data_IF_494946195473
#
_entry.id   IF_494946195473
#
_cell.length_a   1.000
_cell.length_b   1.000
_cell.length_c   1.000
_cell.angle_alpha   90.00
_cell.angle_beta   90.00
_cell.angle_gamma   90.00
#
_symmetry.space_group_name_H-M   'P 1'
#
loop_
_entity.id
_entity.type
_entity.pdbx_description
1 polymer ?
#
# COMPACT_ATOMS: atom_id res chain seq x y z
N UNK A 1 5.47 -9.28 -28.47
CA UNK A 1 3.40 -8.94 -28.70
C UNK A 1 3.34 -8.12 -29.96
N UNK A 2 2.77 -8.39 -30.71
CA UNK A 2 2.08 -8.42 -32.24
C UNK A 2 1.56 -6.50 -31.68
N UNK A 3 1.48 -5.79 -32.72
CA UNK A 3 0.78 -3.96 -32.45
C UNK A 3 -0.87 -4.44 -32.15
N UNK A 4 -2.00 -5.42 -32.69
CA UNK A 4 -3.07 -5.59 -32.57
C UNK A 4 -3.42 -5.64 -30.84
N UNK A 5 -2.27 -7.05 -30.49
CA UNK A 5 -2.76 -7.36 -29.39
C UNK A 5 -2.22 -5.97 -28.46
N UNK A 6 -0.97 -5.14 -28.34
CA UNK A 6 -0.79 -3.84 -27.38
C UNK A 6 -1.97 -2.65 -27.72
N UNK A 7 -2.57 -2.43 -29.26
CA UNK A 7 -3.69 -2.12 -29.04
C UNK A 7 -5.38 -2.08 -28.08
N UNK A 8 -5.20 -3.73 -28.19
CA UNK A 8 -6.93 -4.22 -27.83
C UNK A 8 -6.32 -4.24 -26.14
N UNK A 9 -5.21 -4.62 -25.93
CA UNK A 9 -4.97 -4.17 -24.44
C UNK A 9 -5.16 -3.09 -23.59
N UNK A 10 -4.14 -1.68 -24.56
CA UNK A 10 -4.60 -0.55 -24.62
C UNK A 10 -6.21 -0.09 -24.62
N UNK A 11 -6.74 -0.43 -25.44
CA UNK A 11 -8.17 -0.19 -25.28
C UNK A 11 -9.03 -0.90 -24.32
N UNK A 12 -8.51 -2.11 -23.77
CA UNK A 12 -9.26 -2.74 -22.81
C UNK A 12 -8.99 -1.55 -21.12
N UNK A 13 -7.71 -1.67 -21.40
CA UNK A 13 -7.19 -0.76 -20.22
C UNK A 13 -7.90 0.80 -20.04
N UNK A 14 -8.21 1.74 -21.32
CA UNK A 14 -8.29 3.12 -21.29
C UNK A 14 -9.89 2.76 -21.36
N UNK A 15 -10.64 1.21 -21.62
CA UNK A 15 -12.44 1.43 -21.40
C UNK A 15 -12.37 0.38 -20.22
N UNK A 16 -11.61 0.42 -19.54
CA UNK A 16 -11.80 -0.05 -17.79
C UNK A 16 -11.65 1.12 -17.12
N UNK A 17 -10.51 1.72 -17.58
CA UNK A 17 -10.41 3.45 -16.58
C UNK A 17 -11.57 4.52 -17.15
N UNK A 18 -12.58 4.02 -18.42
CA UNK A 18 -13.28 5.08 -19.06
C UNK A 18 -14.76 4.47 -17.72
N UNK A 19 -14.66 3.38 -17.76
CA UNK A 19 -15.97 2.79 -17.40
C UNK A 19 -15.77 2.69 -15.54
N UNK A 20 -14.78 2.19 -15.34
CA UNK A 20 -14.51 2.62 -13.98
C UNK A 20 -13.97 3.59 -13.26
N UNK A 21 -14.54 4.96 -13.61
CA UNK A 21 -13.63 6.20 -13.10
C UNK A 21 -12.89 6.51 -11.92
N UNK A 22 -13.58 5.07 -10.76
CA UNK A 22 -12.61 5.02 -9.15
C UNK A 22 -12.42 3.36 -9.20
N UNK A 23 -11.27 3.06 -10.01
CA UNK A 23 -10.60 2.37 -9.36
C UNK A 23 -10.25 2.19 -8.17
N UNK A 24 -10.79 1.92 -7.35
CA UNK A 24 -10.43 2.12 -5.56
C UNK A 24 -9.55 1.09 -5.42
N UNK A 25 -8.31 1.30 -5.49
CA UNK A 25 -7.10 0.93 -4.72
C UNK A 25 -6.44 1.84 -4.13
N UNK A 26 -6.42 1.79 -2.90
CA UNK A 26 -5.82 2.77 -1.43
C UNK A 26 -4.23 2.91 -2.14
N UNK A 27 -3.49 1.66 -2.34
CA UNK A 27 -2.24 1.72 -2.23
C UNK A 27 -2.15 0.43 -3.46
N UNK A 28 -0.82 0.32 -4.79
CA UNK A 28 -0.97 -0.43 -5.35
C UNK A 28 -0.46 -1.76 -4.58
N UNK A 29 -0.38 -2.68 -5.87
CA UNK A 29 0.00 -4.24 -5.20
C UNK A 29 1.27 -4.27 -5.15
N UNK A 30 2.24 -3.52 -5.39
CA UNK A 30 3.76 -3.60 -5.15
C UNK A 30 3.94 -2.97 -3.79
N UNK A 31 2.99 -1.43 -4.06
CA UNK A 31 3.21 -0.86 -2.28
C UNK A 31 2.71 -1.88 -1.31
N UNK A 32 1.54 -2.65 -1.22
CA UNK A 32 1.53 -3.65 -0.39
C UNK A 32 1.95 -4.71 -0.11
N UNK A 33 3.05 -5.14 -1.06
CA UNK A 33 4.34 -6.08 -0.75
C UNK A 33 4.96 -5.77 -0.78
N UNK A 34 5.74 -4.51 -0.64
CA UNK A 34 6.09 -3.69 -0.04
C UNK A 34 6.21 -3.55 1.92
N UNK A 35 5.13 -3.21 1.90
CA UNK A 35 4.72 -3.40 3.11
C UNK A 35 4.97 -4.86 4.08
N UNK A 36 4.50 -5.62 3.28
CA UNK A 36 4.03 -6.91 3.89
C UNK A 36 5.49 -7.94 3.57
N UNK A 37 6.35 -7.67 2.69
CA UNK A 37 8.07 -8.10 2.86
C UNK A 37 8.86 -7.22 4.26
N UNK A 38 8.57 -6.18 4.13
CA UNK A 38 9.30 -5.38 5.64
C UNK A 38 8.81 -5.90 6.93
N UNK A 39 7.15 -6.00 6.89
CA UNK A 39 7.00 -7.20 8.39
C UNK A 39 7.47 -8.53 8.65
N UNK A 40 8.08 -9.16 7.40
CA UNK A 40 8.53 -10.57 7.49
C UNK A 40 9.86 -10.33 7.60
N UNK A 41 10.59 -8.88 7.22
CA UNK A 41 11.65 -8.81 7.91
C UNK A 41 12.10 -8.20 9.56
N UNK A 42 10.67 -8.13 9.97
CA UNK A 42 10.67 -7.53 11.29
C UNK A 42 9.55 -8.36 12.18
N UNK A 43 9.41 -9.19 12.08
CA UNK A 43 8.59 -10.17 12.94
C UNK A 43 8.47 -10.28 14.37
N UNK A 44 9.38 -9.91 14.83
CA UNK A 44 10.61 -9.68 16.14
C UNK A 44 8.96 -8.15 17.24
N UNK A 45 8.38 -7.66 15.89
CA UNK A 45 7.64 -6.61 16.38
C UNK A 45 6.59 -6.97 16.35
N UNK A 46 6.05 -8.44 16.42
CA UNK A 46 4.56 -8.76 16.21
C UNK A 46 4.44 -9.68 17.73
N UNK A 47 3.37 -9.94 18.19
CA UNK A 47 3.50 -11.51 19.18
C UNK A 47 3.81 -12.19 18.69
N UNK A 48 3.90 -13.12 19.34
CA UNK A 48 5.18 -14.08 19.20
C UNK A 48 3.67 -15.31 17.74
N UNK A 49 2.38 -15.29 18.62
CA UNK A 49 1.52 -15.84 17.64
C UNK A 49 1.54 -15.79 16.47
N UNK A 50 1.31 -14.92 16.22
CA UNK A 50 1.23 -13.90 14.82
C UNK A 50 2.88 -14.34 13.87
N UNK A 51 3.83 -14.01 14.77
CA UNK A 51 5.16 -14.32 14.01
C UNK A 51 5.43 -15.37 13.44
N UNK A 52 5.06 -16.42 14.18
CA UNK A 52 5.32 -17.81 14.22
C UNK A 52 4.63 -18.61 12.94
N UNK A 53 3.44 -17.43 13.21
CA UNK A 53 1.91 -18.12 11.83
C UNK A 53 2.90 -17.36 10.25
N UNK A 54 3.34 -16.20 10.68
CA UNK A 54 3.58 -15.39 8.96
C UNK A 54 4.84 -16.15 8.58
N UNK A 55 5.96 -16.72 9.79
CA UNK A 55 7.28 -17.03 9.31
C UNK A 55 6.80 -18.42 8.82
N UNK A 56 5.47 -19.19 9.25
CA UNK A 56 5.27 -20.64 8.27
C UNK A 56 4.94 -20.01 7.08
N UNK A 57 4.30 -19.38 6.77
CA UNK A 57 3.22 -19.01 5.44
C UNK A 57 3.40 -17.74 5.33
N UNK A 58 4.68 -17.40 4.76
CA UNK A 58 4.67 -15.93 4.37
C UNK A 58 4.22 -15.71 3.07
N UNK A 59 4.37 -16.44 2.11
CA UNK A 59 3.26 -16.36 1.04
C UNK A 59 2.03 -16.55 0.89
N UNK A 60 1.34 -17.19 1.58
CA UNK A 60 -0.21 -16.83 2.23
C UNK A 60 -0.38 -15.28 2.82
N UNK A 61 0.69 -14.87 3.80
CA UNK A 61 0.25 -13.59 3.84
C UNK A 61 0.39 -12.64 2.60
N UNK A 62 1.61 -12.97 2.27
CA UNK A 62 1.87 -11.46 0.79
C UNK A 62 0.26 -11.44 0.12
N UNK A 63 -0.18 -13.33 -0.22
CA UNK A 63 -1.22 -12.92 -1.35
C UNK A 63 -2.35 -12.31 -0.45
N UNK A 64 -2.68 -12.45 0.74
CA UNK A 64 -4.00 -11.67 1.52
C UNK A 64 -3.44 -10.51 1.74
N UNK A 65 -2.31 -9.80 1.82
CA UNK A 65 -1.79 -8.27 1.88
C UNK A 65 -2.32 -7.95 -0.15
N UNK A 66 -2.37 -8.31 -0.93
CA UNK A 66 -3.40 -7.88 -2.20
C UNK A 66 -4.55 -8.10 -2.50
N UNK A 67 -5.24 -9.26 -1.50
CA UNK A 67 -6.94 -9.75 -1.80
C UNK A 67 -7.41 -8.79 -2.05
N UNK A 68 -7.91 -7.74 -1.08
CA UNK A 68 -8.75 -6.70 -0.69
C UNK A 68 -9.14 -6.33 -2.23
N UNK A 69 -8.31 -6.02 -2.85
CA UNK A 69 -8.23 -5.74 -4.24
C UNK A 69 -9.08 -6.54 -5.33
N UNK A 70 -9.23 -7.45 -5.31
CA UNK A 70 -9.11 -8.46 -6.07
C UNK A 70 -11.22 -8.28 -6.46
N UNK A 71 -11.97 -7.69 -5.57
CA UNK A 71 -13.00 -6.82 -5.38
C UNK A 71 -13.22 -5.53 -6.30
N UNK A 72 -13.45 -5.78 -7.83
CA UNK A 72 -13.22 -4.72 -8.89
C UNK A 72 -14.96 -4.04 -8.68
N UNK A 73 -15.45 -3.03 -9.01
CA UNK A 73 -16.52 -2.12 -9.15
C UNK A 73 -16.97 -2.18 -7.40
N UNK A 74 -16.22 -2.04 -6.50
CA UNK A 74 -16.93 -2.24 -5.07
C UNK A 74 -18.12 -1.63 -4.77
N UNK A 75 -18.69 -0.24 -5.43
CA UNK A 75 -19.98 0.62 -5.53
C UNK A 75 -21.04 -0.36 -5.54
N UNK A 76 -20.76 -1.86 -6.04
CA UNK A 76 -22.23 -2.60 -6.56
C UNK A 76 -22.09 -3.55 -5.75
N UNK A 77 -21.33 -3.72 -4.35
CA UNK A 77 -21.39 -4.54 -3.63
C UNK A 77 -22.30 -4.44 -2.82
N UNK A 78 -23.15 -5.36 -2.12
CA UNK A 78 -24.39 -5.36 -1.25
C UNK A 78 -23.84 -4.21 0.29
N UNK A 79 -25.03 -3.49 1.06
CA UNK A 79 -24.35 -2.76 1.71
C UNK A 79 -23.91 -3.73 3.03
N UNK A 80 -22.91 -2.79 3.39
CA UNK A 80 -21.65 -3.89 4.91
C UNK A 80 -21.26 -4.67 4.58
N UNK A 81 -20.95 -5.33 3.06
CA UNK A 81 -20.09 -6.13 2.20
C UNK A 81 -18.77 -6.07 1.41
N UNK A 82 -18.56 -4.65 1.71
CA UNK A 82 -17.13 -4.18 0.90
C UNK A 82 -16.02 -4.55 1.44
N UNK A 83 -14.94 -4.84 0.70
CA UNK A 83 -14.05 -5.85 0.72
C UNK A 83 -12.75 -5.09 1.29
N UNK A 84 -13.09 -3.69 1.32
CA UNK A 84 -12.46 -2.19 2.67
C UNK A 84 -12.64 -2.77 3.76
N UNK A 85 -13.70 -3.64 4.14
CA UNK A 85 -14.63 -3.36 6.09
C UNK A 85 -13.67 -3.92 6.59
N UNK A 86 -13.39 -3.57 8.20
CA UNK A 86 -12.54 -4.21 9.18
C UNK A 86 -13.02 -5.76 8.99
N UNK A 87 -14.60 -5.24 9.24
CA UNK A 87 -15.09 -6.67 9.97
C UNK A 87 -15.80 -7.83 8.61
N UNK A 88 -15.13 -7.69 7.63
CA UNK A 88 -14.83 -8.57 6.46
C UNK A 88 -13.80 -9.07 6.19
N UNK A 89 -12.84 -8.13 6.64
CA UNK A 89 -11.12 -9.17 6.89
C UNK A 89 -10.88 -9.77 7.95
N UNK A 90 -11.35 -9.27 9.13
CA UNK A 90 -11.91 -10.27 10.45
C UNK A 90 -12.69 -11.15 10.11
N UNK A 91 -13.80 -11.60 9.67
CA UNK A 91 -14.46 -12.60 9.23
C UNK A 91 -13.54 -13.41 8.22
N UNK A 92 -12.34 -12.92 7.08
CA UNK A 92 -11.80 -13.64 6.73
C UNK A 92 -10.60 -14.51 7.72
N UNK A 93 -9.93 -13.50 8.33
CA UNK A 93 -8.79 -14.28 9.68
C UNK A 93 -9.97 -15.05 10.15
N UNK A 94 -10.86 -14.92 11.08
CA UNK A 94 -11.47 -16.01 12.00
C UNK A 94 -12.41 -17.02 11.77
N UNK A 95 -12.68 -16.94 10.67
CA UNK A 95 -13.37 -17.92 9.56
C UNK A 95 -12.37 -19.27 9.14
N UNK A 96 -10.71 -18.83 9.04
CA UNK A 96 -9.69 -19.72 8.58
C UNK A 96 -9.83 -20.63 8.81
N UNK A 97 -9.92 -21.36 7.99
CA UNK A 97 -9.97 -23.58 8.68
C UNK A 97 -8.62 -23.53 8.75
N UNK A 98 -7.52 -23.62 8.45
CA UNK A 98 -6.23 -23.64 8.49
C UNK A 98 -4.98 -22.60 8.67
N UNK A 99 -3.84 -22.90 9.04
CA UNK A 99 -2.92 -21.63 9.42
C UNK A 99 -2.61 -20.94 8.74
N UNK A 100 -2.06 -21.41 7.12
CA UNK A 100 -1.92 -21.40 5.54
C UNK A 100 -2.84 -20.09 5.40
N UNK A 101 -4.86 -20.01 5.81
CA UNK A 101 -5.34 -19.36 5.38
C UNK A 101 -5.52 -18.29 6.60
N UNK A 102 -4.67 -18.78 7.65
CA UNK A 102 -4.83 -17.27 9.06
C UNK A 102 -4.00 -16.81 8.45
N UNK A 103 -3.01 -17.03 7.83
CA UNK A 103 -2.02 -15.99 7.62
C UNK A 103 -2.36 -15.37 6.47
N UNK A 104 -3.17 -16.14 5.10
CA UNK A 104 -3.68 -15.37 4.34
C UNK A 104 -4.52 -14.19 5.04
N UNK A 105 -5.48 -14.62 5.96
CA UNK A 105 -6.01 -13.63 6.97
C UNK A 105 -5.63 -12.33 7.52
N UNK A 106 -4.23 -12.65 7.98
CA UNK A 106 -3.41 -11.70 8.44
C UNK A 106 -3.03 -10.91 7.69
N UNK A 107 -2.47 -11.53 6.27
CA UNK A 107 -2.26 -10.09 5.14
C UNK A 107 -3.49 -9.42 4.73
N UNK A 108 -4.48 -9.97 4.60
CA UNK A 108 -6.14 -9.14 4.24
C UNK A 108 -6.08 -8.11 5.56
N UNK A 109 -5.84 -8.21 6.56
CA UNK A 109 -6.01 -7.18 7.15
C UNK A 109 -4.97 -6.13 7.72
N UNK A 110 -3.49 -6.73 7.50
CA UNK A 110 -2.31 -5.95 6.87
C UNK A 110 -2.39 -4.83 5.33
N UNK A 111 -3.46 -5.42 4.34
CA UNK A 111 -3.67 -4.44 3.93
C UNK A 111 -4.54 -3.41 3.85
N UNK A 112 -5.37 -3.84 4.72
CA UNK A 112 -6.67 -2.75 5.52
C UNK A 112 -5.89 -1.38 6.47
N UNK A 113 -5.09 -1.96 7.18
CA UNK A 113 -4.38 -1.13 8.29
C UNK A 113 -3.60 -0.36 6.98
N UNK A 114 -2.86 -1.01 6.11
CA UNK A 114 -1.70 -0.18 5.05
C UNK A 114 -2.93 0.98 4.64
N UNK A 115 -3.81 0.69 4.34
CA UNK A 115 -5.32 1.40 3.16
C UNK A 115 -5.56 2.42 4.32
N UNK A 116 -5.81 2.70 5.36
CA UNK A 116 -6.34 3.87 6.46
C UNK A 116 -5.67 4.93 6.15
N UNK A 117 -4.15 4.93 6.22
CA UNK A 117 -3.46 5.81 6.43
C UNK A 117 -3.64 6.39 4.86
N UNK A 118 -3.39 5.33 3.46
CA UNK A 118 -3.91 6.23 2.37
C UNK A 118 -4.92 6.90 2.27
N UNK A 119 -5.91 6.24 2.70
CA UNK A 119 -7.39 6.77 2.21
C UNK A 119 -8.01 8.06 2.96
N UNK A 120 -7.21 8.22 4.43
CA UNK A 120 -7.32 9.28 5.81
C UNK A 120 -6.71 10.53 5.14
N UNK A 121 -5.21 10.06 5.29
CA UNK A 121 -4.56 10.74 5.18
C UNK A 121 -3.40 11.16 3.78
N UNK A 122 -2.67 10.16 2.85
CA UNK A 122 -2.35 10.61 1.80
C UNK A 122 -3.02 10.68 0.64
N UNK A 123 -4.01 10.29 -0.03
CA UNK A 123 -5.21 10.59 -1.03
C UNK A 123 -5.47 11.86 -0.66
N UNK A 124 -6.34 11.83 0.11
CA UNK A 124 -7.40 13.22 0.27
C UNK A 124 -6.22 14.63 0.83
N UNK A 125 -5.01 14.64 1.32
CA UNK A 125 -4.09 15.43 1.14
C UNK A 125 -3.70 15.95 -0.63
N UNK A 126 -3.31 14.83 -1.18
CA UNK A 126 -2.64 14.82 -2.73
C UNK A 126 -3.80 15.49 -3.77
N UNK A 127 -5.34 15.07 -3.15
CA UNK A 127 -6.55 15.68 -4.20
C UNK A 127 -6.34 17.44 -3.76
N UNK A 128 -6.39 17.66 -2.51
CA UNK A 128 -6.37 18.60 -2.61
C UNK A 128 -5.67 19.58 -2.81
N UNK A 129 -3.99 19.44 -2.79
CA UNK A 129 -3.03 20.29 -3.25
C UNK A 129 -2.89 19.82 -5.14
N UNK A 130 -3.64 19.06 -5.52
CA UNK A 130 -3.81 19.18 -6.79
C UNK A 130 -5.13 19.91 -7.54
N UNK A 131 -5.57 20.87 -6.94
CA UNK A 131 -7.22 21.42 -6.86
C UNK A 131 -6.68 22.23 -8.27
N UNK A 132 -5.22 22.79 -8.79
CA UNK A 132 -5.49 23.00 -10.12
C UNK A 132 -5.59 22.58 -11.08
N UNK A 133 -6.30 21.28 -11.12
CA UNK A 133 -6.42 20.43 -12.19
C UNK A 133 -7.35 19.05 -11.76
N UNK A 134 -8.36 18.57 -13.08
CA UNK A 134 -9.39 18.11 -12.59
C UNK A 134 -9.00 16.51 -12.87
N UNK A 135 -7.49 16.28 -13.54
CA UNK A 135 -6.69 14.99 -14.25
C UNK A 135 -6.12 14.18 -13.24
N UNK A 136 -6.13 15.35 -12.12
CA UNK A 136 -5.26 14.01 -11.08
C UNK A 136 -6.21 13.63 -9.99
N UNK A 137 -5.92 12.57 -10.32
CA UNK A 137 -7.21 11.24 -9.23
C UNK A 137 -6.47 11.13 -8.11
N UNK A 138 -7.83 9.85 -7.41
CA UNK A 138 -6.94 9.27 -6.71
C UNK A 138 -6.07 7.96 -7.16
N UNK A 139 -6.31 7.24 -8.19
CA UNK A 139 -5.58 6.06 -8.45
C UNK A 139 -4.34 7.10 -8.93
N UNK A 140 -4.20 8.10 -9.47
CA UNK A 140 -3.07 8.87 -9.85
C UNK A 140 -1.93 8.54 -9.37
N UNK A 141 -2.35 9.09 -7.57
CA UNK A 141 -1.38 9.27 -6.53
C UNK A 141 -0.83 8.32 -6.12
N UNK A 142 -2.10 7.42 -5.88
CA UNK A 142 -1.28 5.84 -5.53
C UNK A 142 -0.31 5.41 -6.78
N UNK A 143 -0.31 4.85 -7.40
CA UNK A 143 0.51 4.86 -9.02
C UNK A 143 1.66 5.72 -8.77
N UNK A 144 1.52 6.82 -8.50
CA UNK A 144 2.19 7.95 -8.48
C UNK A 144 3.37 7.55 -7.22
N UNK A 145 2.97 7.36 -6.08
CA UNK A 145 3.82 6.75 -5.09
C UNK A 145 4.52 5.38 -5.55
N UNK A 146 3.81 4.11 -6.16
CA UNK A 146 4.81 3.44 -5.77
C UNK A 146 6.01 3.42 -7.58
N UNK A 147 5.78 4.57 -8.15
CA UNK A 147 7.20 4.65 -9.09
C UNK A 147 8.08 4.83 -7.94
N UNK A 148 8.23 5.08 -6.88
CA UNK A 148 9.22 5.73 -6.06
C UNK A 148 9.98 3.92 -5.29
N UNK A 149 9.01 3.32 -5.61
CA UNK A 149 9.51 1.99 -5.51
C UNK A 149 10.51 1.55 -6.34
N UNK A 150 11.00 0.58 -6.49
CA UNK A 150 11.42 0.03 -7.24
C UNK A 150 10.89 -1.69 -8.04
N UNK A 151 11.39 -1.72 -9.27
CA UNK A 151 10.20 -2.56 -9.94
C UNK A 151 10.52 -3.98 -9.58
N UNK A 152 11.31 -3.91 -8.13
CA UNK A 152 11.13 -5.33 -7.74
C UNK A 152 10.16 -5.77 -6.84
N UNK A 153 9.53 -4.73 -5.94
CA UNK A 153 8.47 -4.89 -5.57
C UNK A 153 6.75 -5.32 -6.41
N UNK A 154 6.51 -4.48 -7.68
CA UNK A 154 5.77 -5.06 -9.02
C UNK A 154 6.23 -6.31 -9.43
N UNK A 155 7.61 -6.74 -9.57
CA UNK A 155 7.77 -8.32 -9.99
C UNK A 155 7.00 -9.47 -8.53
N UNK A 156 7.71 -9.16 -8.05
CA UNK A 156 7.09 -9.48 -6.54
C UNK A 156 5.67 -9.66 -6.49
N UNK A 157 4.76 -8.73 -6.85
CA UNK A 157 3.39 -8.92 -6.51
C UNK A 157 3.15 -9.63 -8.05
N UNK A 158 3.64 -9.70 -9.05
CA UNK A 158 3.55 -10.83 -9.98
C UNK A 158 4.04 -12.02 -10.07
N UNK A 159 5.00 -12.26 -9.13
CA UNK A 159 5.54 -13.91 -8.79
C UNK A 159 4.25 -14.43 -7.83
N UNK A 160 4.10 -13.92 -6.55
CA UNK A 160 2.98 -13.97 -5.68
C UNK A 160 1.55 -14.52 -6.20
N UNK A 161 0.79 -13.39 -7.23
CA UNK A 161 -0.06 -13.63 -8.28
C UNK A 161 -0.33 -15.12 -9.19
N UNK A 162 0.95 -15.58 -9.26
CA UNK A 162 1.59 -16.53 -10.38
C UNK A 162 1.50 -18.19 -9.35
N UNK A 163 1.48 -18.35 -8.31
CA UNK A 163 1.58 -19.16 -7.18
C UNK A 163 0.02 -20.02 -7.24
N UNK A 164 -0.06 -21.00 -7.04
CA UNK A 164 -1.53 -21.80 -6.36
C UNK A 164 -1.52 -21.32 -5.18
N UNK A 165 -3.09 -20.44 -5.76
CA UNK A 165 -3.76 -20.13 -4.45
C UNK A 165 -4.99 -20.04 -4.62
N UNK A 166 -5.18 -21.93 -4.83
CA UNK A 166 -6.72 -21.94 -5.11
C UNK A 166 -7.20 -21.83 -3.65
N UNK A 167 -6.58 -22.88 -2.72
CA UNK A 167 -7.54 -23.19 -1.15
C UNK A 167 -7.84 -21.83 -0.90
N UNK A 168 -6.94 -20.37 -1.45
CA UNK A 168 -7.48 -19.24 -0.90
C UNK A 168 -8.80 -18.28 -1.35
N UNK A 169 -8.20 -18.66 -3.14
CA UNK A 169 -9.44 -17.97 -3.55
C UNK A 169 -10.60 -18.97 -3.52
N UNK A 170 -10.67 -20.39 -3.25
CA UNK A 170 -11.97 -20.96 -2.93
C UNK A 170 -12.36 -20.36 -1.58
N UNK A 171 -11.65 -20.41 -0.54
CA UNK A 171 -12.14 -19.91 0.66
C UNK A 171 -12.68 -18.16 0.52
N UNK A 172 -11.88 -17.50 -0.13
CA UNK A 172 -12.14 -16.07 0.10
C UNK A 172 -13.89 -15.79 -0.60
N UNK A 173 -14.08 -16.94 -1.94
CA UNK A 173 -15.52 -16.89 -2.88
C UNK A 173 -16.56 -17.31 -1.09
N UNK A 174 -16.34 -17.88 -0.71
CA UNK A 174 -17.03 -18.12 0.75
C UNK A 174 -17.74 -17.06 1.51
N UNK A 175 -16.57 -16.14 1.42
CA UNK A 175 -16.75 -15.18 2.31
C UNK A 175 -16.90 -13.11 1.63
N UNK A 176 -16.37 -13.26 0.59
CA UNK A 176 -16.57 -11.88 -0.08
C UNK A 176 -17.69 -11.84 -0.69
N UNK A 177 -18.54 -10.77 -1.15
CA UNK A 177 -19.60 -10.70 -1.87
C UNK A 177 -19.26 -10.59 -3.68
N UNK A 178 -19.91 -10.68 -4.62
CA UNK A 178 -19.77 -10.66 -6.18
C UNK A 178 -19.72 -9.42 -6.05
N UNK A 179 -19.37 -8.47 -7.03
CA UNK A 179 -19.62 -7.31 -7.68
C UNK A 179 -20.58 -7.32 -8.72
N UNK A 180 -20.29 -6.52 -9.41
CA UNK A 180 -21.55 -6.83 -11.41
C UNK A 180 -20.35 -8.25 -11.72
N UNK A 181 -19.55 -8.55 -11.12
CA UNK A 181 -18.61 -9.62 -11.96
C UNK A 181 -18.69 -10.81 -10.56
N UNK A 182 -18.85 -12.35 -10.85
CA UNK A 182 -18.35 -12.90 -10.07
C UNK A 182 -16.70 -13.06 -9.23
N UNK A 183 -16.60 -13.24 -7.92
CA UNK A 183 -15.46 -13.59 -7.87
C UNK A 183 -14.09 -14.12 -8.75
N UNK A 184 -14.40 -15.05 -9.44
CA UNK A 184 -13.91 -16.07 -10.07
C UNK A 184 -13.28 -14.97 -11.08
N UNK A 185 -14.47 -14.14 -11.45
CA UNK A 185 -14.17 -13.08 -12.78
C UNK A 185 -13.05 -12.10 -12.05
N UNK A 186 -13.68 -11.39 -11.51
CA UNK A 186 -12.56 -10.63 -10.97
C UNK A 186 -11.37 -10.64 -10.12
N UNK A 187 -11.13 -12.29 -9.75
CA UNK A 187 -9.89 -12.56 -9.22
C UNK A 187 -9.21 -13.00 -11.09
N UNK A 188 -9.64 -13.01 -12.01
CA UNK A 188 -8.77 -12.81 -13.38
C UNK A 188 -8.55 -11.58 -14.21
N UNK A 189 -9.55 -11.00 -13.98
CA UNK A 189 -9.16 -8.80 -14.09
C UNK A 189 -7.97 -8.81 -13.03
N UNK A 190 -7.96 -8.94 -12.10
CA UNK A 190 -6.84 -8.71 -11.10
C UNK A 190 -5.16 -9.20 -11.54
N UNK A 191 -5.78 -10.41 -11.62
CA UNK A 191 -4.07 -10.99 -11.80
C UNK A 191 -3.53 -10.52 -13.32
N UNK A 192 -4.49 -9.92 -14.24
CA UNK A 192 -4.15 -9.33 -15.26
C UNK A 192 -3.85 -8.02 -15.08
N UNK A 193 -4.34 -7.65 -14.53
CA UNK A 193 -3.83 -6.00 -14.03
C UNK A 193 -2.19 -6.09 -13.64
N UNK A 194 -1.91 -7.07 -12.37
CA UNK A 194 -0.64 -7.19 -11.41
C UNK A 194 0.27 -7.75 -12.60
N UNK A 195 -0.22 -8.52 -13.81
CA UNK A 195 0.61 -9.04 -14.83
C UNK A 195 0.55 -7.51 -15.44
N UNK A 196 0.00 -6.65 -16.12
CA UNK A 196 0.31 -5.67 -16.90
C UNK A 196 0.90 -4.98 -16.33
N UNK A 197 0.93 -4.40 -15.23
CA UNK A 197 1.75 -3.44 -14.27
C UNK A 197 2.92 -4.08 -14.11
N UNK A 198 3.26 -5.12 -14.12
CA UNK A 198 4.95 -5.44 -14.34
C UNK A 198 5.59 -4.95 -16.10
N UNK A 199 5.28 -4.80 -16.43
CA UNK A 199 5.46 -4.61 -18.55
C UNK A 199 6.06 -3.58 -18.47
N UNK A 200 6.98 -3.62 -18.93
CA UNK A 200 8.10 -2.67 -19.04
C UNK A 200 7.23 -1.69 -20.23
N UNK A 201 6.33 -1.35 -20.51
CA UNK A 201 5.33 -0.95 -21.69
C UNK A 201 4.84 -0.05 -20.41
N UNK A 202 4.27 -0.84 -19.75
CA UNK A 202 3.64 -0.02 -18.37
C UNK A 202 4.68 1.09 -17.26
N UNK A 203 5.90 0.27 -16.87
CA UNK A 203 6.38 0.98 -16.38
C UNK A 203 7.26 1.91 -16.97
N UNK A 204 7.67 2.11 -18.44
CA UNK A 204 8.02 3.18 -18.45
C UNK A 204 7.01 4.01 -18.98
N UNK A 205 5.71 3.73 -19.14
CA UNK A 205 4.83 4.91 -19.05
C UNK A 205 4.05 5.74 -17.80
N UNK A 206 4.57 5.22 -17.09
CA UNK A 206 4.62 5.23 -15.65
C UNK A 206 5.86 6.04 -15.09
N UNK A 207 7.28 5.91 -15.60
CA UNK A 207 8.05 6.62 -15.53
C UNK A 207 7.40 8.01 -15.91
N UNK A 208 7.64 7.88 -17.43
CA UNK A 208 7.12 9.24 -17.98
C UNK A 208 6.12 10.32 -17.43
N UNK A 209 4.89 9.53 -16.84
CA UNK A 209 4.34 10.43 -16.03
C UNK A 209 4.61 11.02 -14.87
N UNK A 210 5.71 10.28 -14.16
CA UNK A 210 6.19 10.55 -12.66
C UNK A 210 7.65 12.31 -13.61
N UNK A 211 8.35 11.78 -14.48
CA UNK A 211 8.79 13.37 -15.16
C UNK A 211 7.95 14.25 -15.42
N UNK A 212 7.06 14.33 -16.09
CA UNK A 212 6.12 15.38 -16.85
C UNK A 212 5.45 15.70 -15.64
N UNK A 213 5.02 15.22 -14.37
CA UNK A 213 3.77 15.67 -13.86
C UNK A 213 4.65 16.79 -12.73
N UNK A 214 4.14 17.82 -12.50
CA UNK A 214 4.69 19.72 -12.36
C UNK A 214 4.02 19.38 -10.59
N UNK A 215 3.56 18.15 -10.33
CA UNK A 215 3.26 18.17 -8.52
C UNK A 215 4.25 17.28 -8.48
N UNK A 216 5.23 17.86 -7.39
CA UNK A 216 6.22 17.26 -6.61
C UNK A 216 5.32 15.91 -5.59
N UNK A 217 6.09 14.83 -5.11
CA UNK A 217 6.02 13.63 -4.10
C UNK A 217 7.02 13.44 -3.92
N UNK A 218 7.77 13.99 -2.71
CA UNK A 218 9.16 14.01 -2.31
C UNK A 218 9.08 13.05 -1.50
N UNK A 219 10.88 12.37 -1.33
CA UNK A 219 11.56 11.37 -0.79
C UNK A 219 11.16 11.26 0.40
N UNK A 220 10.81 12.47 1.37
CA UNK A 220 10.09 12.90 2.91
C UNK A 220 8.56 12.64 2.69
N UNK A 221 7.80 13.22 2.01
CA UNK A 221 6.58 13.01 2.17
C UNK A 221 6.22 11.28 2.43
N UNK A 222 7.46 10.94 0.64
CA UNK A 222 7.20 8.93 1.11
C UNK A 222 7.40 8.31 2.43
N UNK A 223 8.33 9.02 2.62
CA UNK A 223 8.76 8.28 3.80
C UNK A 223 7.62 8.55 5.29
N UNK A 224 7.23 9.74 5.51
CA UNK A 224 6.37 9.50 6.55
C UNK A 224 5.21 9.33 6.22
N UNK A 225 4.46 9.01 4.97
CA UNK A 225 3.18 7.89 5.03
C UNK A 225 3.58 6.49 4.45
N UNK A 226 4.82 6.00 4.04
CA UNK A 226 5.12 4.51 4.09
C UNK A 226 5.45 4.08 5.18
N UNK A 227 5.90 5.04 6.18
CA UNK A 227 6.25 4.98 7.67
C UNK A 227 5.09 4.88 8.61
N UNK A 228 4.55 5.47 8.23
CA UNK A 228 3.18 5.41 9.09
C UNK A 228 1.69 4.49 8.36
N UNK A 229 1.71 3.64 7.39
CA UNK A 229 1.03 2.74 6.88
C UNK A 229 1.76 1.61 6.99
N UNK A 230 2.95 1.50 7.75
CA UNK A 230 3.90 0.46 8.11
C UNK A 230 3.35 0.18 9.64
N UNK A 231 3.31 1.21 10.74
CA UNK A 231 3.18 1.63 11.88
C UNK A 231 1.56 0.83 12.34
N UNK A 232 0.81 1.53 11.35
CA UNK A 232 -0.22 1.28 11.40
C UNK A 232 -0.83 -0.21 11.07
N UNK A 233 -0.21 -0.98 10.34
CA UNK A 233 0.08 -2.61 9.77
C UNK A 233 0.43 -3.31 10.93
N UNK A 234 1.92 -2.73 11.59
CA UNK A 234 1.96 -3.90 12.91
C UNK A 234 0.88 -3.63 13.97
N UNK A 235 0.58 -2.23 14.10
CA UNK A 235 -0.47 -2.00 15.09
C UNK A 235 -1.68 -2.74 14.90
N UNK A 236 -2.34 -2.77 13.72
CA UNK A 236 -3.69 -3.71 13.74
C UNK A 236 -2.80 -5.04 13.62
N UNK A 237 -2.24 -5.77 13.34
CA UNK A 237 -1.94 -7.08 13.07
C UNK A 237 -1.53 -7.56 14.95
N UNK A 238 -1.14 -6.74 16.05
CA UNK A 238 -1.00 -6.62 17.11
C UNK A 238 -1.60 -6.48 17.85
N UNK A 239 -2.97 -5.50 18.01
CA UNK A 239 -4.05 -5.04 18.51
C UNK A 239 -5.07 -4.75 17.87
N UNK A 240 -6.12 -5.42 18.42
CA UNK A 240 -7.31 -5.49 18.08
C UNK A 240 -8.18 -3.81 17.89
N UNK A 241 -7.63 -3.42 18.93
CA UNK A 241 -8.24 -1.91 19.15
C UNK A 241 -7.30 -0.59 18.92
N UNK A 242 -6.01 -0.90 18.03
CA UNK A 242 -5.24 0.19 18.17
C UNK A 242 -5.40 1.41 16.94
N UNK A 243 -4.45 2.08 17.07
CA UNK A 243 -4.85 3.03 15.70
C UNK A 243 -6.04 2.58 14.80
N UNK A 244 -5.14 1.89 13.78
CA UNK A 244 -5.44 1.65 12.58
C UNK A 244 -6.87 1.09 12.79
N UNK A 245 -7.43 0.74 13.82
CA UNK A 245 -8.51 -0.45 13.58
C UNK A 245 -10.11 0.75 13.97
N UNK A 246 -9.34 2.15 14.32
CA UNK A 246 -10.63 3.68 14.69
C UNK A 246 -10.49 3.69 13.05
N UNK A 247 -9.91 3.49 12.00
CA UNK A 247 -9.60 4.42 10.69
C UNK A 247 -10.52 3.85 9.72
N UNK A 248 -11.55 4.46 9.03
CA UNK A 248 -11.74 3.78 7.96
C UNK A 248 -10.80 3.04 6.33
N UNK A 249 -10.35 1.95 6.40
CA UNK A 249 -10.06 1.50 5.37
C UNK A 249 -10.46 1.97 3.79
N UNK A 250 -11.39 1.98 4.06
CA UNK A 250 -12.21 2.56 2.16
C UNK A 250 -12.27 4.18 2.31
N UNK A 251 -11.88 4.87 3.32
CA UNK A 251 -11.50 6.33 3.30
C UNK A 251 -12.90 7.16 2.87
N UNK A 252 -14.15 6.18 2.67
CA UNK A 252 -15.44 6.94 2.42
C UNK A 252 -15.35 8.51 2.90
N UNK A 253 -15.24 8.88 4.50
CA UNK A 253 -15.61 10.34 4.86
C UNK A 253 -14.30 11.17 4.29
N UNK A 254 -12.86 10.82 4.65
CA UNK A 254 -12.14 11.80 3.98
C UNK A 254 -11.79 12.01 2.90
N UNK A 255 -12.27 11.06 1.63
CA UNK A 255 -11.91 11.03 0.30
C UNK A 255 -13.37 12.18 -0.05
N UNK A 256 -14.52 11.79 0.40
CA UNK A 256 -15.40 12.82 0.01
C UNK A 256 -15.55 14.51 0.60
N UNK A 257 -14.87 14.54 1.49
CA UNK A 257 -14.32 15.83 1.94
C UNK A 257 -13.57 16.36 0.72
N UNK A 258 -12.44 15.78 0.63
CA UNK A 258 -11.15 16.36 0.02
C UNK A 258 -11.27 16.29 -1.62
N UNK A 259 -12.39 15.86 -2.25
CA UNK A 259 -13.05 15.88 -3.15
C UNK A 259 -13.99 17.19 -3.29
N UNK A 260 -14.98 17.22 -2.53
CA UNK A 260 -15.77 18.60 -1.91
C UNK A 260 -15.03 19.79 -2.08
N UNK A 261 -14.09 20.03 -1.11
CA UNK A 261 -12.88 20.86 -1.33
C UNK A 261 -11.73 21.23 -2.23
N UNK A 262 -11.28 20.77 -3.23
CA UNK A 262 -10.99 20.15 -4.07
C UNK A 262 -11.80 20.60 -5.07
N UNK A 263 -13.00 20.90 -5.24
CA UNK A 263 -14.16 21.30 -6.46
C UNK A 263 -13.98 22.86 -6.01
N UNK A 264 -14.04 23.39 -4.73
CA UNK A 264 -14.73 24.36 -4.36
C UNK A 264 -13.05 25.39 -4.64
N UNK A 265 -12.15 24.42 -4.16
CA UNK A 265 -10.58 25.66 -4.76
C UNK A 265 -10.45 25.77 -6.29
N UNK A 266 -11.01 24.64 -6.82
CA UNK A 266 -10.42 24.72 -8.34
C UNK A 266 -11.69 25.98 -8.26
N UNK A 267 -12.95 26.10 -8.59
CA UNK A 267 -13.62 26.78 -8.51
C UNK A 267 -13.38 28.58 -8.56
N UNK A 268 -12.55 28.40 -7.14
CA UNK A 268 -11.94 29.82 -6.55
C UNK A 268 -10.59 30.54 -7.45
N UNK A 269 -10.33 29.63 -8.20
CA UNK A 269 -8.83 29.47 -8.81
C UNK A 269 -7.25 29.41 -7.48
N UNK A 270 -7.68 28.81 -6.62
CA UNK A 270 -6.92 28.33 -5.62
C UNK A 270 -5.35 27.78 -5.85
N UNK A 271 -5.04 27.54 -7.22
CA UNK A 271 -3.97 26.99 -7.85
C UNK A 271 -3.18 28.18 -7.97
N UNK A 272 -3.25 29.73 -7.88
CA UNK A 272 -2.58 30.27 -7.30
C UNK A 272 -1.83 30.77 -5.53
N UNK A 273 -2.51 29.89 -5.49
CA UNK A 273 -2.28 30.18 -3.45
C UNK A 273 -1.57 28.80 -2.98
N UNK A 274 -0.49 28.24 -3.81
CA UNK A 274 0.13 26.67 -3.36
C UNK A 274 0.81 26.17 -1.83
N UNK A 275 0.59 27.95 -1.30
CA UNK A 275 1.15 27.45 0.13
C UNK A 275 0.16 27.36 1.30
N UNK A 276 -1.18 28.12 0.64
CA UNK A 276 -2.39 27.83 1.26
C UNK A 276 -3.09 26.57 1.50
N UNK A 277 -2.71 26.30 0.16
CA UNK A 277 -3.65 24.66 0.04
C UNK A 277 -2.71 23.98 0.98
N UNK A 278 -1.48 23.59 1.01
CA UNK A 278 -0.12 22.95 2.02
C UNK A 278 -0.87 23.30 3.00
N UNK A 279 -0.67 24.25 3.57
CA UNK A 279 -1.59 24.45 5.34
C UNK A 279 -2.40 23.73 5.46
N UNK A 280 -4.01 23.97 4.34
CA UNK A 280 -5.58 23.64 4.74
C UNK A 280 -5.20 22.14 4.56
N UNK A 281 -4.21 21.53 3.82
CA UNK A 281 -4.36 20.08 3.33
C UNK A 281 -3.54 19.43 4.76
N UNK A 282 -2.71 19.75 5.21
CA UNK A 282 -2.11 19.57 6.35
C UNK A 282 -2.65 19.64 7.70
N UNK A 283 -3.92 20.65 7.54
CA UNK A 283 -4.57 20.70 8.90
C UNK A 283 -5.81 19.76 8.71
N UNK A 284 -5.89 19.45 7.89
CA UNK A 284 -7.18 18.44 7.43
C UNK A 284 -7.10 17.05 7.11
N UNK A 285 -6.09 16.91 6.72
CA UNK A 285 -5.42 15.54 5.99
C UNK A 285 -3.77 15.20 6.53
N UNK A 286 -3.43 15.96 7.70
CA UNK A 286 -1.81 15.54 8.18
C UNK A 286 -2.19 14.41 9.11
N UNK A 287 -1.21 14.09 8.68
CA UNK A 287 -0.66 12.70 9.94
C UNK A 287 -0.74 12.92 11.65
N UNK A 288 -1.72 11.84 12.05
CA UNK A 288 -1.50 12.32 13.37
C UNK A 288 0.33 12.44 14.26
N UNK A 289 -0.21 13.56 15.40
CA UNK A 289 1.65 13.90 15.73
C UNK A 289 2.15 12.87 16.54
N UNK A 290 1.16 11.78 17.14
CA UNK A 290 1.25 10.33 17.47
C UNK A 290 1.49 9.15 17.03
N UNK A 291 2.29 8.65 16.23
CA UNK A 291 2.09 7.30 15.97
C UNK A 291 2.53 6.30 16.20
N UNK A 292 2.40 5.06 16.26
CA UNK A 292 2.86 3.83 17.11
C UNK A 292 4.43 3.40 17.23
N UNK A 293 4.91 3.96 16.43
CA UNK A 293 6.16 4.23 15.85
C UNK A 293 7.55 2.96 16.04
N UNK A 294 6.67 1.80 15.44
CA UNK A 294 7.20 0.54 15.09
C UNK A 294 8.03 0.66 14.15
N UNK A 295 8.58 1.66 13.18
CA UNK A 295 9.18 2.14 12.02
C UNK A 295 10.54 2.52 12.73
N UNK A 296 10.79 2.78 13.44
CA UNK A 296 11.59 3.24 14.59
C UNK A 296 12.61 2.12 14.75
N UNK A 297 12.09 1.23 15.44
CA UNK A 297 12.72 -0.08 15.85
C UNK A 297 12.52 -1.42 14.46
N UNK A 298 12.78 -0.37 13.98
CA UNK A 298 12.66 -1.95 12.48
C UNK A 298 13.80 -1.56 11.38
N UNK A 299 14.39 -2.76 10.57
CA UNK A 299 15.27 -2.58 9.16
C UNK A 299 14.05 -2.37 8.21
N UNK A 300 14.20 -1.77 7.42
CA UNK A 300 13.60 -1.44 6.18
C UNK A 300 14.48 -1.09 5.27
N UNK A 301 14.33 -1.51 4.31
CA UNK A 301 14.81 -1.09 2.45
C UNK A 301 13.45 0.23 1.98
N UNK A 302 14.27 1.53 1.65
CA UNK A 302 13.78 2.40 1.55
C UNK A 302 14.63 2.89 0.14
N UNK A 303 13.35 2.15 -0.97
CA UNK A 303 13.30 2.39 -1.93
C UNK A 303 13.58 3.62 -2.74
N UNK A 304 12.86 4.75 -1.99
CA UNK A 304 12.74 5.83 -2.46
C UNK A 304 14.54 7.00 -2.13
N UNK A 305 15.07 6.32 -1.15
CA UNK A 305 16.40 6.90 -1.00
C UNK A 305 17.34 6.40 -2.16
N UNK A 306 18.48 7.22 -1.61
CA UNK A 306 19.49 6.45 -3.12
C UNK A 306 21.13 6.40 -1.99
N UNK A 307 21.72 5.86 -2.50
CA UNK A 307 23.09 5.37 -2.14
C UNK A 307 22.75 4.41 -0.81
N UNK A 308 23.85 4.58 0.05
CA UNK A 308 23.65 4.22 1.38
C UNK A 308 22.45 4.05 2.35
N UNK A 309 21.96 5.53 2.24
CA UNK A 309 20.86 5.74 3.48
C UNK A 309 19.42 4.67 3.22
N UNK A 310 19.15 4.10 1.48
CA UNK A 310 18.63 3.11 1.36
C UNK A 310 18.78 1.54 2.08
N UNK A 311 19.85 1.72 3.10
CA UNK A 311 19.76 0.57 3.86
C UNK A 311 19.66 0.95 5.06
N UNK A 312 20.43 1.83 5.04
CA UNK A 312 20.20 2.29 7.04
C UNK A 312 18.63 2.07 7.82
N UNK A 313 18.71 1.89 9.48
CA UNK A 313 18.36 0.99 9.96
C UNK A 313 17.46 2.82 10.32
N UNK A 314 15.69 2.91 10.90
CA UNK A 314 14.81 3.63 11.25
C UNK A 314 16.21 4.77 12.24
N UNK A 315 15.81 5.91 12.28
CA UNK A 315 16.35 7.31 12.88
C UNK A 315 16.19 6.59 14.47
N UNK A 316 17.00 6.44 15.45
CA UNK A 316 16.84 5.80 16.78
C UNK A 316 17.26 4.38 16.79
N UNK A 317 17.48 3.59 15.80
CA UNK A 317 18.37 2.51 16.19
C UNK A 317 19.76 2.35 16.27
N UNK A 318 20.19 2.55 17.55
CA UNK A 318 21.46 2.35 17.25
C UNK A 318 21.80 0.61 16.79
N UNK A 319 22.73 0.78 16.06
CA UNK A 319 23.26 -0.86 15.14
C UNK A 319 24.30 -1.00 16.67
N UNK A 320 24.05 -2.43 16.75
CA UNK A 320 24.95 -3.15 17.84
C UNK A 320 26.57 -3.64 17.23
N UNK A 321 26.93 -3.39 15.78
CA UNK A 321 28.00 -3.18 15.54
C UNK A 321 28.93 -2.26 16.11
N UNK A 322 29.00 -1.17 16.84
CA UNK A 322 29.89 -0.65 17.09
C UNK A 322 30.79 -1.02 18.15
N UNK A 323 30.23 -2.45 18.66
CA UNK A 323 30.37 -3.02 20.24
C UNK A 323 31.58 -3.84 19.98
N UNK A 324 32.12 -4.52 18.52
CA UNK A 324 33.27 -5.13 18.31
C UNK A 324 34.16 -4.28 17.27
N UNK A 325 34.64 -3.13 17.85
CA UNK A 325 36.11 -3.41 17.70
C UNK A 325 36.98 -3.44 18.54
N UNK A 326 38.21 -4.57 17.33
CA UNK A 326 39.33 -5.27 18.52
C UNK A 326 40.13 -3.68 18.90
N UNK A 327 39.97 -3.77 20.34
CA UNK A 327 41.21 -3.30 21.12
C UNK A 327 42.55 -3.51 20.33
N UNK A 328 43.07 -2.95 19.65
CA UNK A 328 44.40 -2.88 19.14
C UNK A 328 45.19 -2.96 20.40
N UNK A 329 45.69 -3.88 20.88
CA UNK A 329 47.01 -3.91 22.32
C UNK A 329 48.27 -3.56 21.44
N UNK A 330 48.77 -2.57 21.39
CA UNK A 330 50.04 -1.85 21.27
C UNK A 330 50.79 -2.44 22.16
N UNK A 331 51.56 -3.60 21.66
CA UNK A 331 52.92 -4.35 22.52
C UNK A 331 53.98 -3.80 22.12
N UNK A 332 54.61 -2.77 23.27
CA UNK A 332 55.95 -1.96 23.59
C UNK A 332 56.58 -3.59 23.68
N UNK A 333 57.59 -3.65 23.04
CA UNK A 333 59.05 -4.54 23.48
C UNK A 333 60.09 -3.88 22.90
N UNK A 334 60.42 -2.75 23.34
CA UNK A 334 62.30 -2.67 23.15
C UNK A 334 62.66 -4.16 23.43
N UNK A 335 63.84 -4.56 22.33
CA UNK A 335 65.45 -4.78 22.54
C UNK A 335 66.04 -4.75 20.97
#
# INVERSE_FOLDING_TARGET
MTFRRAVLVLGIVGLTLLLFPEPAWAWTPGTHIWVGETILANLHLLPPRIADLLHAFPYDFLYGSIAPDISLAKKYVPPGRHSHYWHVGEEVLTRAPSDALRAFGAGYLAHLAADTVAHNFFVPRQLLLTSGTSSMGHSYWELRAETHLTDQFARKAREIVLLDHTPADTYLQTVISPTIFSVPTNLRIFRGMVHLAHTKTWQRAMQAARERSRWLLTDEDLERFFSAAYDATIDALADEKGFARRLDPAGHLPLGIAKRMRRREMVKGAWYEPERLVTVAEERFGLPTQLPGYWRDSVVHRPWLQGALALLPAPGVETSEELAAPSAEFGDTLH
#
